data_IF_630366809653
#
_entry.id   IF_630366809653
#
_cell.length_a   1.000
_cell.length_b   1.000
_cell.length_c   1.000
_cell.angle_alpha   90.00
_cell.angle_beta   90.00
_cell.angle_gamma   90.00
#
_symmetry.space_group_name_H-M   'P 1'
#
loop_
_entity.id
_entity.type
_entity.pdbx_description
1 polymer ?
#
# COMPACT_ATOMS: atom_id res chain seq x y z
N UNK A 1 -11.72 20.17 5.76
CA UNK A 1 -11.80 20.20 4.59
C UNK A 1 -10.92 19.24 3.76
N UNK A 2 -11.43 17.93 3.72
CA UNK A 2 -10.95 16.85 2.96
C UNK A 2 -11.56 16.64 2.10
N UNK A 3 -11.63 17.15 0.76
CA UNK A 3 -12.06 16.35 -0.47
C UNK A 3 -10.99 16.22 -1.51
N UNK A 4 -10.30 15.07 -1.58
CA UNK A 4 -9.64 14.33 -2.12
C UNK A 4 -10.18 13.32 -2.90
N UNK A 5 -10.17 13.70 -3.97
CA UNK A 5 -11.47 12.64 -4.88
C UNK A 5 -11.04 11.47 -5.20
N UNK A 6 -11.65 10.04 -4.51
CA UNK A 6 -11.86 8.68 -5.37
C UNK A 6 -11.67 8.01 -6.77
N UNK A 7 -10.30 7.83 -6.99
CA UNK A 7 -10.04 8.02 -8.25
C UNK A 7 -11.41 6.86 -8.91
N UNK A 8 -11.67 7.38 -10.33
CA UNK A 8 -12.87 6.83 -10.74
C UNK A 8 -12.03 5.59 -11.83
N UNK A 9 -10.91 5.67 -11.90
CA UNK A 9 -9.88 4.26 -12.87
C UNK A 9 -9.38 3.97 -11.60
N UNK A 10 -9.31 2.45 -10.89
CA UNK A 10 -8.61 1.77 -9.95
C UNK A 10 -9.03 0.61 -10.14
N UNK A 11 -8.06 -0.71 -9.93
CA UNK A 11 -8.65 -1.83 -9.47
C UNK A 11 -8.43 -2.99 -11.05
N UNK A 12 -7.75 -2.18 -12.34
CA UNK A 12 -7.48 -2.59 -13.52
C UNK A 12 -6.66 -3.70 -13.54
N UNK A 13 -6.21 -4.42 -13.03
CA UNK A 13 -5.45 -5.54 -13.15
C UNK A 13 -4.87 -5.91 -14.59
N UNK A 14 -3.26 -5.58 -14.73
CA UNK A 14 -2.91 -6.00 -16.27
C UNK A 14 -3.04 -7.45 -16.60
N UNK A 15 -4.35 -7.33 -17.67
CA UNK A 15 -4.84 -8.65 -17.92
C UNK A 15 -3.83 -10.22 -18.49
N UNK A 16 -3.42 -10.76 -17.42
CA UNK A 16 -2.38 -11.89 -17.64
C UNK A 16 -3.40 -13.07 -17.67
N UNK A 17 -4.18 -13.39 -18.69
CA UNK A 17 -5.25 -14.68 -18.14
C UNK A 17 -4.39 -16.10 -17.93
N UNK A 18 -3.43 -16.28 -17.31
CA UNK A 18 -3.05 -17.59 -17.02
C UNK A 18 -2.25 -17.51 -15.57
N UNK A 19 -2.95 -17.77 -14.66
CA UNK A 19 -2.98 -17.77 -13.16
C UNK A 19 -2.26 -19.52 -12.99
N UNK A 20 -1.38 -20.07 -12.78
CA UNK A 20 -1.24 -21.05 -12.17
C UNK A 20 -0.40 -20.78 -10.74
N UNK A 21 -0.88 -21.68 -9.55
CA UNK A 21 -0.39 -21.51 -8.04
C UNK A 21 1.39 -21.55 -8.07
N UNK A 22 1.82 -20.78 -7.18
CA UNK A 22 3.35 -21.27 -7.25
C UNK A 22 4.53 -20.08 -8.96
N UNK A 23 3.61 -19.86 -9.21
CA UNK A 23 4.32 -18.58 -9.86
C UNK A 23 4.61 -17.04 -10.06
N UNK A 24 6.17 -17.09 -9.93
CA UNK A 24 6.75 -15.55 -9.88
C UNK A 24 5.90 -14.76 -10.80
N UNK A 25 5.23 -13.63 -10.28
CA UNK A 25 4.24 -12.89 -10.64
C UNK A 25 5.35 -11.78 -11.67
N UNK A 26 4.68 -11.12 -12.57
CA UNK A 26 5.24 -10.27 -13.61
C UNK A 26 5.44 -8.91 -12.63
N UNK A 27 6.87 -7.72 -12.65
CA UNK A 27 6.45 -6.61 -12.31
C UNK A 27 5.39 -5.83 -13.40
N UNK A 28 5.09 -4.99 -12.06
CA UNK A 28 3.73 -4.74 -12.28
C UNK A 28 2.47 -5.35 -12.89
N UNK A 29 2.30 -6.32 -12.68
CA UNK A 29 1.28 -7.15 -13.06
C UNK A 29 -0.04 -6.68 -11.99
N UNK A 30 0.45 -6.20 -10.92
CA UNK A 30 -0.30 -5.98 -9.77
C UNK A 30 -0.10 -4.41 -9.15
N UNK A 31 -0.42 -3.28 -10.05
CA UNK A 31 0.15 -2.21 -10.20
C UNK A 31 -0.15 -0.83 -8.90
N UNK A 32 -0.72 -1.62 -7.97
CA UNK A 32 -1.15 -1.07 -6.89
C UNK A 32 0.20 -1.37 -5.31
N UNK A 33 0.70 -2.64 -6.14
CA UNK A 33 1.65 -3.05 -4.42
C UNK A 33 2.95 -1.88 -4.53
N UNK A 34 3.41 -1.90 -3.28
CA UNK A 34 4.33 -0.89 -3.28
C UNK A 34 5.08 -1.34 -1.60
N UNK A 35 6.92 -1.53 -2.23
CA UNK A 35 7.65 -2.00 -1.06
C UNK A 35 7.81 -0.26 -0.01
N UNK A 36 7.46 -0.91 1.14
CA UNK A 36 7.75 0.09 2.54
C UNK A 36 9.10 0.42 3.08
N UNK A 37 10.16 0.91 2.60
CA UNK A 37 11.48 1.39 3.76
C UNK A 37 10.82 2.16 4.93
N UNK A 38 11.05 1.74 5.84
CA UNK A 38 10.66 2.38 6.96
C UNK A 38 12.07 2.58 8.10
N UNK A 39 12.39 3.80 8.12
CA UNK A 39 13.64 4.01 9.44
C UNK A 39 12.94 4.67 10.54
N UNK A 40 13.48 3.51 11.56
CA UNK A 40 13.26 3.91 13.05
C UNK A 40 14.36 3.81 13.75
N UNK A 41 14.31 4.33 15.08
CA UNK A 41 15.55 4.96 15.35
C UNK A 41 16.88 3.38 15.50
N UNK A 42 16.65 2.73 15.65
CA UNK A 42 17.23 1.65 16.00
C UNK A 42 17.65 0.98 14.70
N UNK A 43 17.26 1.15 13.57
CA UNK A 43 17.55 0.41 12.19
C UNK A 43 16.71 0.64 11.11
N UNK A 44 16.32 0.20 9.93
CA UNK A 44 15.48 -0.31 9.15
C UNK A 44 14.44 -1.46 9.14
N UNK A 45 13.36 -1.25 8.77
CA UNK A 45 12.13 -2.31 8.50
C UNK A 45 11.68 -2.33 7.77
N UNK A 46 11.02 -3.31 6.75
CA UNK A 46 10.04 -3.06 5.55
C UNK A 46 8.85 -3.84 5.31
N UNK A 47 7.70 -2.92 5.09
CA UNK A 47 6.52 -3.16 4.67
C UNK A 47 6.27 -3.28 3.55
N UNK A 48 5.06 -4.25 3.06
CA UNK A 48 3.85 -3.62 2.28
C UNK A 48 2.76 -1.93 2.50
N UNK A 49 2.63 -1.84 0.91
CA UNK A 49 1.79 -0.58 0.57
C UNK A 49 0.89 -1.25 0.03
N UNK A 50 -0.19 0.25 -0.62
CA UNK A 50 -1.22 -0.22 -1.70
C UNK A 50 -1.26 1.18 -2.13
N UNK A 51 -1.24 1.48 -3.60
CA UNK A 51 -1.86 2.35 -3.74
C UNK A 51 -3.61 2.97 -4.18
N UNK A 52 -3.71 3.63 -3.51
CA UNK A 52 -5.34 4.21 -3.06
C UNK A 52 -5.77 5.09 -4.21
N UNK A 53 -5.09 6.28 -4.30
CA UNK A 53 -5.27 6.98 -5.25
C UNK A 53 -3.57 7.45 -5.64
N UNK A 54 -3.54 9.24 -6.19
CA UNK A 54 -2.05 9.57 -6.89
C UNK A 54 -1.32 10.66 -5.67
N UNK A 55 -1.94 10.25 -4.57
CA UNK A 55 -1.55 11.03 -3.35
C UNK A 55 -0.87 9.82 -2.05
N UNK A 56 -1.62 8.71 -1.86
CA UNK A 56 -1.74 8.50 -0.98
C UNK A 56 -1.67 7.00 -0.78
N UNK A 57 -0.77 6.45 -0.31
CA UNK A 57 -0.71 4.83 0.20
C UNK A 57 -1.25 4.01 1.49
N UNK A 58 -2.44 2.94 1.38
CA UNK A 58 -2.56 2.67 2.68
C UNK A 58 -1.70 1.28 2.90
N UNK A 59 -1.45 0.99 4.63
CA UNK A 59 -0.57 0.05 4.79
C UNK A 59 -0.95 0.18 5.94
N UNK A 60 -0.46 -1.44 7.27
CA UNK A 60 -0.70 -1.47 8.64
C UNK A 60 -0.39 0.09 9.65
N UNK A 61 -1.07 0.37 10.62
CA UNK A 61 -0.30 0.93 11.67
C UNK A 61 0.73 0.01 12.05
N UNK A 62 0.74 -0.36 12.84
CA UNK A 62 2.18 -1.61 13.13
C UNK A 62 3.67 -1.22 12.45
N UNK A 63 3.22 -1.12 11.10
CA UNK A 63 3.89 -0.83 10.14
C UNK A 63 4.85 0.61 10.50
N UNK A 64 4.35 1.45 10.63
CA UNK A 64 4.73 2.86 10.69
C UNK A 64 4.45 3.50 12.28
N UNK A 65 4.26 2.96 13.15
CA UNK A 65 4.02 3.59 14.66
C UNK A 65 5.19 3.68 15.22
N UNK A 66 6.34 3.86 14.88
CA UNK A 66 7.46 3.78 15.23
C UNK A 66 8.50 5.00 14.28
N UNK A 67 8.06 4.93 12.99
CA UNK A 67 8.66 5.49 11.67
C UNK A 67 8.94 6.58 11.90
N UNK A 68 10.51 7.03 11.73
CA UNK A 68 10.98 8.38 11.85
C UNK A 68 10.95 9.22 10.05
N UNK A 69 10.95 8.25 9.05
CA UNK A 69 11.05 8.36 7.83
C UNK A 69 10.26 6.92 6.89
N UNK A 70 9.82 7.41 6.11
CA UNK A 70 9.04 6.00 5.03
C UNK A 70 9.47 6.41 3.82
N UNK A 71 10.09 5.82 3.10
CA UNK A 71 10.11 5.73 1.24
C UNK A 71 9.57 4.88 0.86
N UNK A 72 8.74 5.04 -0.03
CA UNK A 72 7.57 3.55 -1.14
C UNK A 72 8.47 3.83 -2.15
N UNK A 73 8.82 2.74 -2.27
CA UNK A 73 9.45 2.15 -3.73
C UNK A 73 8.06 1.47 -4.57
N UNK A 74 8.68 1.52 -5.54
CA UNK A 74 7.33 1.00 -6.79
C UNK A 74 7.78 -0.68 -7.37
N UNK A 75 6.67 -1.44 -7.85
CA UNK A 75 7.87 -3.38 -7.96
C UNK A 75 9.13 -3.57 -7.74
N UNK A 76 9.17 -3.46 -6.37
CA UNK A 76 10.46 -4.25 -5.49
C UNK A 76 11.95 -3.10 -5.95
N UNK A 77 11.58 -1.82 -6.37
CA UNK A 77 12.41 -1.28 -6.61
C UNK A 77 12.55 0.57 -5.94
N UNK A 78 13.57 0.79 -5.34
CA UNK A 78 13.78 2.02 -4.27
C UNK A 78 14.08 3.50 -5.29
N UNK A 79 14.77 2.99 -6.52
CA UNK A 79 15.28 3.91 -7.38
C UNK A 79 14.85 4.98 -7.74
N UNK A 80 13.52 4.95 -8.21
CA UNK A 80 12.82 5.69 -8.05
C UNK A 80 11.28 6.13 -7.41
N UNK A 81 11.82 6.14 -5.92
CA UNK A 81 10.95 5.89 -4.41
C UNK A 81 10.65 7.30 -4.35
N UNK A 82 9.81 7.52 -3.91
CA UNK A 82 8.48 9.01 -2.91
C UNK A 82 8.72 8.64 -1.61
N UNK A 83 9.51 9.93 -1.36
CA UNK A 83 8.81 10.20 0.31
C UNK A 83 7.46 10.23 0.89
N UNK A 84 7.77 10.37 2.24
CA UNK A 84 6.29 9.97 2.79
C UNK A 84 6.06 11.87 3.77
N UNK A 85 5.35 12.63 3.35
CA UNK A 85 5.22 13.92 3.95
C UNK A 85 4.82 13.39 5.74
N UNK A 86 3.72 12.99 5.43
CA UNK A 86 2.39 12.96 6.84
C UNK A 86 2.41 11.50 6.85
N UNK A 87 2.68 10.78 7.89
CA UNK A 87 1.55 9.28 8.31
C UNK A 87 0.24 9.22 9.67
N UNK A 88 -0.56 9.07 8.80
CA UNK A 88 -1.78 8.78 9.64
C UNK A 88 -1.91 7.40 10.05
N UNK A 89 -1.82 6.77 11.10
CA UNK A 89 -2.52 6.11 11.73
C UNK A 89 -4.11 6.14 12.34
N UNK A 90 -4.42 5.29 12.48
CA UNK A 90 -6.04 5.31 12.75
C UNK A 90 -5.92 5.55 14.16
N UNK A 91 -6.75 6.99 14.35
CA UNK A 91 -6.76 7.65 15.81
C UNK A 91 -7.06 6.44 16.98
N UNK A 92 -8.07 5.20 16.63
CA UNK A 92 -8.66 4.31 17.51
C UNK A 92 -7.23 2.79 17.72
N UNK A 93 -6.11 2.97 16.97
CA UNK A 93 -5.18 2.37 16.51
C UNK A 93 -4.11 1.59 17.96
N UNK A 94 -4.17 1.34 18.65
CA UNK A 94 -4.19 0.18 19.85
C UNK A 94 -2.83 -1.26 19.70
N UNK A 95 -1.77 -1.10 19.90
CA UNK A 95 -0.46 -1.81 19.78
C UNK A 95 -0.91 -2.87 20.50
N UNK A 96 -1.31 -2.31 22.03
CA UNK A 96 -1.34 -3.55 23.15
C UNK A 96 -2.49 -4.69 22.75
N UNK A 97 -3.14 -4.39 22.16
CA UNK A 97 -4.45 -5.39 22.27
C UNK A 97 -4.49 -5.65 20.84
N UNK A 98 -4.12 -6.90 20.99
CA UNK A 98 -3.74 -7.46 19.32
C UNK A 98 -3.75 -6.50 17.86
N UNK A 99 -3.24 -5.28 17.98
CA UNK A 99 -3.28 -4.18 16.94
C UNK A 99 -4.29 -4.07 16.66
N UNK A 100 -5.16 -3.80 17.34
CA UNK A 100 -6.67 -3.49 17.08
C UNK A 100 -6.91 -1.92 16.30
N UNK A 101 -7.21 -1.55 15.14
CA UNK A 101 -7.72 -0.76 14.18
C UNK A 101 -6.03 -0.57 13.69
N UNK A 102 -5.79 -1.68 13.13
CA UNK A 102 -4.50 -2.32 12.41
C UNK A 102 -4.52 -1.47 10.92
N UNK A 103 -4.39 0.00 11.03
CA UNK A 103 -4.65 0.49 9.93
C UNK A 103 -3.94 2.36 9.77
N UNK A 104 -3.31 2.31 8.58
CA UNK A 104 -2.22 3.87 8.53
C UNK A 104 -2.51 4.35 6.81
N UNK A 105 -2.21 5.41 6.97
CA UNK A 105 -2.50 6.49 5.60
C UNK A 105 -1.30 7.12 5.50
N UNK A 106 -0.11 6.67 4.23
CA UNK A 106 0.61 7.25 4.41
C UNK A 106 0.25 8.59 2.93
N UNK A 107 0.50 9.92 3.11
CA UNK A 107 0.60 10.93 2.36
C UNK A 107 2.18 11.54 1.60
N UNK A 108 2.35 11.01 0.78
CA UNK A 108 3.59 11.13 -0.20
C UNK A 108 3.92 12.94 0.23
N UNK A 109 5.07 12.92 -0.52
CA UNK A 109 5.37 14.15 -0.77
C UNK A 109 5.39 15.16 -2.33
N UNK A 110 5.88 14.00 -3.08
CA UNK A 110 5.36 14.58 -4.44
C UNK A 110 3.68 13.41 -5.11
N UNK A 111 2.87 13.85 -6.10
CA UNK A 111 1.82 13.29 -6.38
C UNK A 111 2.41 12.01 -7.22
N UNK A 112 2.26 11.18 -7.31
CA UNK A 112 2.24 9.94 -8.28
C UNK A 112 1.82 10.22 -10.16
N UNK A 113 2.31 9.89 -11.03
CA UNK A 113 1.87 10.09 -12.10
C UNK A 113 1.51 7.85 -12.11
N UNK A 114 0.27 8.11 -12.67
CA UNK A 114 -0.08 6.46 -13.13
C UNK A 114 0.30 6.28 -14.11
N UNK A 115 0.85 5.15 -14.70
CA UNK A 115 1.39 4.15 -15.38
C UNK A 115 0.67 3.00 -15.53
N UNK A 116 1.45 2.09 -16.86
CA UNK A 116 0.27 1.08 -16.86
C UNK A 116 1.43 -0.03 -15.67
N UNK A 117 2.20 0.05 -15.21
CA UNK A 117 2.62 -0.32 -13.87
C UNK A 117 2.23 0.00 -12.60
N UNK A 118 1.67 1.53 -12.64
CA UNK A 118 1.72 1.56 -11.54
C UNK A 118 0.26 2.30 -11.81
N UNK A 119 -0.92 1.63 -10.95
CA UNK A 119 -2.31 2.05 -10.53
C UNK A 119 -2.92 2.08 -9.13
N UNK A 120 -4.17 2.80 -9.07
CA UNK A 120 -4.50 2.28 -7.86
C UNK A 120 -5.76 1.55 -7.51
N UNK A 121 -5.94 0.66 -6.45
CA UNK A 121 -6.73 -0.52 -6.10
C UNK A 121 -8.01 0.29 -5.53
N UNK A 122 -9.12 -0.30 -6.21
CA UNK A 122 -10.23 0.26 -5.49
C UNK A 122 -10.65 -0.18 -3.91
N UNK A 123 -11.28 0.85 -3.52
CA UNK A 123 -11.45 0.46 -1.66
C UNK A 123 -13.04 0.39 -1.92
N UNK A 124 -13.17 -1.27 -1.21
CA UNK A 124 -14.39 -1.78 -0.96
C UNK A 124 -15.43 -0.65 -0.78
N UNK A 125 -16.71 -0.59 -0.68
CA UNK A 125 -17.98 0.01 -0.18
C UNK A 125 -17.86 -0.84 1.62
N UNK A 126 -18.38 0.05 2.78
CA UNK A 126 -18.64 -0.33 3.82
C UNK A 126 -20.06 -1.45 3.56
N UNK A 127 -20.78 -1.76 2.66
CA UNK A 127 -21.70 -3.10 2.63
C UNK A 127 -20.80 -3.92 2.10
N UNK A 128 -19.70 -4.28 1.40
CA UNK A 128 -18.76 -5.29 0.73
C UNK A 128 -19.44 -6.67 1.36
N UNK A 129 -19.85 -7.56 0.50
CA UNK A 129 -19.90 -9.18 1.52
C UNK A 129 -18.73 -9.73 1.26
N UNK A 130 -17.93 -10.44 2.29
CA UNK A 130 -16.60 -10.87 2.41
C UNK A 130 -16.36 -12.14 2.35
N UNK A 131 -17.45 -12.60 1.89
CA UNK A 131 -17.62 -13.96 1.09
C UNK A 131 -17.33 -13.78 0.07
N UNK A 132 -15.94 -14.36 -0.65
CA UNK A 132 -15.40 -14.92 -1.80
C UNK A 132 -14.27 -15.07 -1.87
N UNK A 133 -13.27 -15.19 -2.79
CA UNK A 133 -11.81 -16.07 -3.33
C UNK A 133 -11.42 -14.28 -2.51
N UNK A 134 -10.03 -14.88 -2.48
CA UNK A 134 -8.78 -13.35 -1.69
C UNK A 134 -7.35 -14.06 -2.32
N UNK A 135 -6.79 -13.16 -2.86
CA UNK A 135 -5.43 -12.79 -3.29
C UNK A 135 -4.40 -12.10 -2.27
N UNK A 136 -3.91 -12.64 -1.66
CA UNK A 136 -2.69 -12.43 -0.92
C UNK A 136 -1.69 -11.97 -1.89
N UNK A 137 -1.34 -10.64 -1.90
CA UNK A 137 -0.42 -10.50 -3.01
C UNK A 137 1.61 -9.91 -1.94
N UNK A 138 2.14 -10.05 -2.30
CA UNK A 138 3.41 -9.54 -1.12
C UNK A 138 4.94 -10.07 -1.72
N UNK A 139 6.14 -9.98 -0.77
CA UNK A 139 7.59 -10.33 -1.24
C UNK A 139 7.59 -11.42 0.11
N UNK A 140 6.62 -11.59 0.87
CA UNK A 140 7.09 -12.20 1.95
C UNK A 140 7.96 -11.80 3.24
N UNK A 141 7.68 -10.62 3.42
CA UNK A 141 8.00 -9.71 4.53
C UNK A 141 7.10 -10.11 5.71
N UNK A 142 7.83 -10.07 7.19
CA UNK A 142 7.46 -10.44 8.00
C UNK A 142 7.76 -9.93 8.60
#
# INVERSE_FOLDING_TARGET
MHNEKIYKDCGDEQSVRSIIPDKQVKKGEYPWTTLLQIKEENGFSECGGTVINNRYILTAAHCCETATEVKVGFGYDFSNHILVEKIILHPAYNAADYHDHDIALLRLETSMTFTESLKPICLPPSTLDTSGDLRGIGWHLT
#
